data_IF_734548840166
#
_entry.id   IF_734548840166
#
_cell.length_a   1.000
_cell.length_b   1.000
_cell.length_c   1.000
_cell.angle_alpha   90.00
_cell.angle_beta   90.00
_cell.angle_gamma   90.00
#
_symmetry.space_group_name_H-M   'P 1'
#
loop_
_entity.id
_entity.type
_entity.pdbx_description
1 polymer ?
#
# COMPACT_ATOMS: atom_id res chain seq x y z
N UNK A 1 -4.69 25.05 -4.55
CA UNK A 1 -4.82 23.89 -3.60
C UNK A 1 -5.41 23.00 -5.00
N UNK A 2 -5.08 22.63 -6.04
CA UNK A 2 -5.47 21.93 -7.19
C UNK A 2 -4.44 20.65 -7.83
N UNK A 3 -3.75 21.36 -7.86
CA UNK A 3 -2.83 20.13 -8.35
C UNK A 3 -2.17 18.94 -7.64
N UNK A 4 -2.80 18.52 -6.79
CA UNK A 4 -2.51 17.36 -5.94
C UNK A 4 -3.51 15.84 -6.39
N UNK A 5 -2.49 14.78 -6.79
CA UNK A 5 -3.13 13.62 -7.44
C UNK A 5 -3.87 12.89 -6.10
N UNK A 6 -3.58 12.73 -5.04
CA UNK A 6 -4.63 12.37 -3.83
C UNK A 6 -6.07 13.08 -3.67
N UNK A 7 -5.47 14.40 -3.69
CA UNK A 7 -6.79 15.43 -3.84
C UNK A 7 -7.36 15.35 -5.27
N UNK A 8 -7.34 15.19 -6.04
CA UNK A 8 -7.78 14.35 -7.37
C UNK A 8 -8.55 13.37 -7.19
N UNK A 9 -7.92 12.21 -6.57
CA UNK A 9 -8.39 11.18 -6.35
C UNK A 9 -10.60 11.47 -5.87
N UNK A 10 -11.69 11.19 -7.18
CA UNK A 10 -12.43 11.47 -6.71
C UNK A 10 -13.21 11.09 -5.27
N UNK A 11 -13.10 9.19 -5.71
CA UNK A 11 -13.50 8.39 -4.61
C UNK A 11 -12.76 8.10 -2.95
N UNK A 12 -11.39 8.69 -3.25
CA UNK A 12 -10.74 8.26 -1.93
C UNK A 12 -10.67 7.39 -1.35
N UNK A 13 -10.89 6.26 -1.52
CA UNK A 13 -11.04 5.25 -0.84
C UNK A 13 -10.17 4.21 -1.73
N UNK A 14 -9.69 3.44 -0.92
CA UNK A 14 -8.51 2.17 -1.34
C UNK A 14 -9.61 0.97 -1.42
N UNK A 15 -10.03 0.88 -0.51
CA UNK A 15 -10.59 -0.76 0.19
C UNK A 15 -12.13 -0.99 -0.36
N UNK A 16 -13.07 -1.75 -0.62
CA UNK A 16 -13.89 -1.69 -1.37
C UNK A 16 -15.37 -2.01 -0.10
N UNK A 17 -14.38 -2.33 0.80
CA UNK A 17 -15.30 -2.65 1.97
C UNK A 17 -14.60 -2.25 3.49
N UNK A 18 -14.56 -0.83 3.93
CA UNK A 18 -13.73 -0.52 4.99
C UNK A 18 -14.53 -0.89 5.86
N UNK A 19 -13.89 -0.93 7.12
CA UNK A 19 -14.60 -1.26 8.76
C UNK A 19 -14.17 0.82 9.33
N UNK A 20 -13.17 1.09 8.80
CA UNK A 20 -13.13 2.23 9.41
C UNK A 20 -12.55 2.92 7.75
N UNK A 21 -12.39 4.15 8.42
CA UNK A 21 -11.66 5.37 7.08
C UNK A 21 -11.38 6.14 7.83
N UNK A 22 -10.08 7.18 7.78
CA UNK A 22 -10.19 8.64 8.36
C UNK A 22 -9.05 9.36 7.86
N UNK A 23 -9.04 10.43 7.57
CA UNK A 23 -8.18 11.04 6.79
C UNK A 23 -7.19 12.17 7.46
N UNK A 24 -6.07 12.29 7.38
CA UNK A 24 -5.47 13.24 8.15
C UNK A 24 -4.63 14.28 6.97
N UNK A 25 -4.44 15.49 7.60
CA UNK A 25 -4.13 16.51 6.29
C UNK A 25 -3.09 17.26 7.52
N UNK A 26 -1.34 16.79 7.13
CA UNK A 26 -0.48 17.42 7.72
C UNK A 26 -0.21 18.89 7.27
N UNK A 27 -0.92 19.65 8.60
CA UNK A 27 -0.73 21.21 7.91
C UNK A 27 0.42 22.38 7.68
N UNK A 28 1.86 21.31 8.39
CA UNK A 28 3.10 21.72 8.02
C UNK A 28 3.44 21.55 6.38
N UNK A 29 3.31 20.45 6.13
CA UNK A 29 3.79 19.71 4.66
C UNK A 29 2.49 19.64 4.03
N UNK A 30 1.38 20.03 3.86
CA UNK A 30 0.53 19.72 2.90
C UNK A 30 0.08 18.57 2.44
N UNK A 31 0.86 17.87 3.42
CA UNK A 31 0.35 16.33 2.85
C UNK A 31 -0.87 15.42 3.38
N UNK A 32 -1.93 15.17 2.35
CA UNK A 32 -3.02 14.33 2.44
C UNK A 32 -2.83 12.80 3.04
N UNK A 33 -2.97 12.17 3.77
CA UNK A 33 -3.00 10.80 4.05
C UNK A 33 -4.46 10.58 4.57
N UNK A 34 -4.57 9.54 3.50
CA UNK A 34 -5.70 8.18 3.71
C UNK A 34 -5.60 7.24 4.69
N UNK A 35 -6.27 6.89 5.50
CA UNK A 35 -6.04 5.72 6.07
C UNK A 35 -7.50 4.72 6.44
N UNK A 36 -7.13 3.37 5.87
CA UNK A 36 -8.68 2.66 5.69
C UNK A 36 -7.84 1.45 6.19
N UNK A 37 -9.23 0.31 6.89
CA UNK A 37 -8.79 -0.77 7.89
C UNK A 37 -9.89 -1.50 7.40
N UNK A 38 -9.86 -2.74 7.38
CA UNK A 38 -11.01 -3.76 7.55
C UNK A 38 -11.02 -4.32 8.01
N UNK A 39 -11.72 -4.88 8.89
CA UNK A 39 -11.20 -6.39 10.16
C UNK A 39 -12.64 -7.40 9.79
N UNK A 40 -11.82 -8.24 9.80
CA UNK A 40 -13.17 -9.61 10.05
C UNK A 40 -11.93 -10.73 11.02
N UNK A 41 -12.89 -11.71 11.69
CA UNK A 41 -12.60 -12.20 12.45
C UNK A 41 -10.82 -12.90 12.56
N UNK A 42 -10.82 -13.74 11.50
CA UNK A 42 -8.84 -14.30 10.91
C UNK A 42 -8.24 -12.88 10.78
N UNK A 43 -8.54 -11.97 9.79
CA UNK A 43 -7.75 -11.19 8.78
C UNK A 43 -7.94 -9.46 9.53
N UNK A 44 -6.87 -8.90 9.63
CA UNK A 44 -7.14 -7.62 9.24
C UNK A 44 -6.27 -7.10 8.44
N UNK A 45 -6.65 -5.94 7.62
CA UNK A 45 -5.93 -5.42 6.86
C UNK A 45 -6.34 -3.50 6.85
N UNK A 46 -5.03 -3.45 6.68
CA UNK A 46 -4.63 -1.88 6.86
C UNK A 46 -4.59 -1.40 5.32
N UNK A 47 -5.00 -0.37 4.97
CA UNK A 47 -3.85 0.57 3.83
C UNK A 47 -3.83 2.05 4.17
N UNK A 48 -2.66 2.33 3.72
CA UNK A 48 -2.03 4.12 3.92
C UNK A 48 -1.79 4.14 2.72
N UNK A 49 -2.17 5.15 2.38
CA UNK A 49 -2.07 6.37 1.20
C UNK A 49 -1.80 7.85 1.43
N UNK A 50 -0.55 7.76 0.94
CA UNK A 50 0.03 9.58 1.33
C UNK A 50 0.75 9.66 -0.36
N UNK A 51 1.38 11.62 -0.48
CA UNK A 51 1.77 12.00 -1.46
C UNK A 51 1.14 12.65 -2.42
N UNK A 52 1.26 13.33 -3.53
CA UNK A 52 0.76 14.03 -3.65
C UNK A 52 0.77 14.35 -5.24
N UNK A 53 2.12 14.19 -5.80
CA UNK A 53 2.29 13.61 -7.72
C UNK A 53 2.98 12.20 -8.01
N UNK A 54 3.27 11.96 -6.82
CA UNK A 54 4.36 10.90 -6.41
C UNK A 54 2.82 9.80 -5.10
N UNK A 55 2.47 8.74 -5.32
CA UNK A 55 1.89 8.58 -4.44
C UNK A 55 2.69 7.18 -3.93
N UNK A 56 2.90 6.95 -2.33
CA UNK A 56 3.10 6.15 -2.10
C UNK A 56 1.65 5.25 -0.76
N UNK A 57 2.10 4.09 -1.07
CA UNK A 57 0.77 2.98 -0.69
C UNK A 57 1.41 1.76 0.68
N UNK A 58 0.87 1.79 1.35
CA UNK A 58 1.24 0.64 2.36
C UNK A 58 0.15 0.22 2.70
N UNK A 59 0.17 -1.12 2.48
CA UNK A 59 -1.00 -2.44 2.73
C UNK A 59 -0.34 -3.44 3.70
N UNK A 60 -0.78 -3.52 4.85
CA UNK A 60 -0.77 -4.47 5.53
C UNK A 60 -1.99 -5.35 6.05
N UNK A 61 -1.41 -7.03 5.85
CA UNK A 61 -2.52 -7.84 6.38
C UNK A 61 -1.96 -9.01 7.27
N UNK A 62 -2.64 -8.77 8.69
CA UNK A 62 -2.38 -9.54 9.44
C UNK A 62 -3.36 -10.83 9.42
N UNK A 63 -3.03 -11.99 9.58
CA UNK A 63 -3.30 -13.40 9.75
C UNK A 63 -3.39 -13.58 11.31
N UNK A 64 -4.57 -13.86 11.77
CA UNK A 64 -4.19 -15.03 13.19
C UNK A 64 -3.92 -16.55 12.64
N UNK A 65 -2.95 -17.15 13.44
CA UNK A 65 -2.46 -17.92 12.81
C UNK A 65 -1.03 -18.63 13.61
N UNK A 66 -0.97 -19.97 14.54
CA UNK A 66 -0.19 -20.45 14.82
C UNK A 66 0.97 -21.08 14.28
N UNK A 67 0.11 -21.55 13.09
CA UNK A 67 0.92 -22.03 11.85
C UNK A 67 2.00 -21.14 11.29
N UNK A 68 3.33 -21.28 11.62
CA UNK A 68 4.55 -20.53 11.46
C UNK A 68 5.04 -21.33 9.60
N UNK A 69 4.71 -22.26 9.40
CA UNK A 69 5.19 -23.11 8.56
C UNK A 69 5.72 -22.44 7.17
N UNK A 70 6.49 -22.63 6.59
CA UNK A 70 6.25 -21.63 4.96
C UNK A 70 5.19 -22.35 4.18
N UNK A 71 5.00 -23.61 4.17
CA UNK A 71 4.37 -23.51 3.14
C UNK A 71 2.37 -23.09 3.58
N UNK A 72 2.38 -22.57 5.03
CA UNK A 72 0.84 -21.82 5.57
C UNK A 72 1.13 -20.08 5.16
N UNK A 73 2.73 -19.31 5.35
CA UNK A 73 2.93 -18.51 5.02
C UNK A 73 2.76 -18.23 3.78
N UNK A 74 3.24 -18.90 2.73
CA UNK A 74 3.27 -18.84 1.25
C UNK A 74 1.78 -19.24 1.15
N UNK A 75 0.74 -19.72 1.52
CA UNK A 75 -0.64 -19.97 1.30
C UNK A 75 -1.06 -18.25 1.84
N UNK A 76 -1.15 -17.73 3.02
CA UNK A 76 -1.39 -16.36 3.33
C UNK A 76 -1.13 -15.45 2.50
N UNK A 77 0.60 -15.06 2.19
CA UNK A 77 0.82 -14.56 1.01
C UNK A 77 -0.30 -14.33 -0.25
N UNK A 78 -0.27 -15.58 -0.39
CA UNK A 78 -1.41 -15.37 -1.94
C UNK A 78 -2.47 -14.76 -1.41
N UNK A 79 -3.13 -15.74 -0.18
CA UNK A 79 -4.38 -14.90 0.00
C UNK A 79 -4.34 -13.21 0.15
N UNK A 80 -3.58 -12.57 0.65
CA UNK A 80 -3.21 -11.38 0.57
C UNK A 80 -3.18 -10.70 -0.89
N UNK A 81 -2.42 -10.94 -1.25
CA UNK A 81 -2.14 -10.59 -2.46
C UNK A 81 -3.76 -10.63 -3.79
N UNK A 82 -4.12 -11.83 -3.46
CA UNK A 82 -5.65 -12.05 -4.25
C UNK A 82 -6.74 -11.12 -3.52
N UNK A 83 -6.17 -10.64 -2.30
CA UNK A 83 -7.89 -10.16 -1.22
C UNK A 83 -6.95 -8.76 -1.85
N UNK A 84 -6.40 -8.02 -1.89
CA UNK A 84 -5.65 -6.60 -2.53
C UNK A 84 -6.74 -6.58 -4.12
N UNK A 85 -6.23 -7.44 -4.95
CA UNK A 85 -6.23 -7.61 -6.03
C UNK A 85 -7.85 -7.39 -6.39
N UNK A 86 -8.50 -7.68 -5.30
CA UNK A 86 -10.19 -8.05 -5.43
C UNK A 86 -10.82 -6.78 -5.00
N UNK A 87 -10.32 -6.12 -4.00
CA UNK A 87 -11.02 -6.11 -2.76
C UNK A 87 -10.12 -4.27 -3.20
N UNK A 88 -9.92 -4.03 -3.97
CA UNK A 88 -9.11 -2.25 -4.21
C UNK A 88 -9.64 -1.78 -5.05
N UNK A 89 -9.93 -0.45 -5.61
CA UNK A 89 -10.03 0.12 -6.77
C UNK A 89 -8.12 0.18 -7.55
N UNK A 90 -7.52 0.02 -7.34
CA UNK A 90 -6.20 -0.15 -7.27
C UNK A 90 -5.57 -1.56 -8.24
N UNK A 91 -6.94 -2.78 -8.07
CA UNK A 91 -6.79 -3.78 -9.04
C UNK A 91 -5.51 -4.14 -9.75
N UNK A 92 -5.39 -3.33 -10.92
CA UNK A 92 -4.55 -3.46 -12.01
C UNK A 92 -2.68 -3.08 -10.96
N UNK A 93 -2.89 -2.57 -10.55
CA UNK A 93 -1.25 -2.39 -10.15
C UNK A 93 -1.30 -3.25 -8.81
N UNK A 94 -1.99 -4.28 -8.39
CA UNK A 94 -1.44 -5.00 -7.36
C UNK A 94 -1.73 -6.60 -8.22
N UNK A 95 -2.33 -6.53 -9.55
CA UNK A 95 -2.28 -7.30 -10.45
C UNK A 95 -0.64 -7.58 -10.84
N UNK A 96 0.21 -6.36 -10.99
CA UNK A 96 1.22 -6.83 -11.68
C UNK A 96 2.77 -7.04 -10.22
N UNK A 97 1.94 -6.02 -9.00
CA UNK A 97 2.53 -7.05 -7.63
C UNK A 97 2.59 -8.41 -7.62
N UNK A 98 1.02 -9.24 -7.93
CA UNK A 98 1.11 -10.46 -7.46
C UNK A 98 1.55 -11.61 -8.63
N UNK A 99 1.93 -11.13 -9.89
CA UNK A 99 2.24 -11.70 -11.01
C UNK A 99 3.90 -11.84 -10.29
N UNK A 100 4.22 -10.94 -10.28
CA UNK A 100 5.58 -10.44 -9.42
C UNK A 100 6.01 -11.53 -8.81
N UNK A 101 5.29 -11.72 -7.34
CA UNK A 101 5.68 -12.86 -6.69
C UNK A 101 4.89 -14.39 -6.77
N UNK A 102 4.42 -14.34 -8.16
CA UNK A 102 4.11 -16.09 -7.94
C UNK A 102 4.90 -16.66 -8.97
N UNK A 103 5.55 -15.61 -10.01
CA UNK A 103 6.17 -15.96 -11.27
C UNK A 103 7.62 -15.85 -11.17
N UNK A 104 8.19 -15.40 -10.22
CA UNK A 104 9.51 -14.67 -9.98
C UNK A 104 10.18 -15.29 -8.95
N UNK A 105 11.42 -15.11 -8.24
CA UNK A 105 12.43 -15.62 -7.18
C UNK A 105 11.65 -14.31 -6.22
N UNK A 106 11.44 -15.41 -4.90
CA UNK A 106 11.56 -13.94 -4.26
C UNK A 106 13.06 -13.28 -3.39
N UNK A 107 12.72 -11.78 -4.51
CA UNK A 107 13.74 -11.17 -3.71
C UNK A 107 13.95 -10.13 -2.96
N UNK A 108 14.65 -9.83 -1.88
CA UNK A 108 14.78 -8.88 -0.53
C UNK A 108 14.83 -7.09 -0.92
N UNK A 109 15.06 -7.16 -2.40
CA UNK A 109 15.27 -5.81 -3.25
C UNK A 109 13.98 -5.28 -3.76
N UNK A 110 13.65 -4.08 -3.80
CA UNK A 110 13.20 -3.27 -4.15
C UNK A 110 12.18 -3.65 -5.65
N UNK A 111 11.14 -4.06 -6.26
CA UNK A 111 10.90 -3.74 -7.62
C UNK A 111 10.59 -3.19 -7.93
N UNK A 112 10.85 -2.45 -9.24
CA UNK A 112 10.27 -1.59 -10.46
C UNK A 112 10.00 -2.15 -11.86
N UNK A 113 8.90 -1.73 -11.88
CA UNK A 113 7.78 -2.58 -13.20
C UNK A 113 7.34 -1.10 -13.30
N UNK A 114 8.27 -0.59 -14.46
CA UNK A 114 7.19 0.65 -15.31
C UNK A 114 7.50 2.15 -14.27
N UNK A 115 6.78 2.97 -13.82
CA UNK A 115 6.24 3.64 -12.82
C UNK A 115 6.12 3.01 -11.29
N UNK A 116 5.75 1.69 -11.39
CA UNK A 116 5.36 1.00 -9.97
C UNK A 116 6.98 0.71 -9.14
N UNK A 117 7.51 0.71 -8.07
CA UNK A 117 8.03 0.23 -7.33
C UNK A 117 7.88 -0.53 -6.22
N UNK A 118 8.29 -1.48 -5.94
CA UNK A 118 7.16 -2.53 -4.71
C UNK A 118 7.85 -3.27 -3.74
N UNK A 119 7.69 -3.43 -2.66
CA UNK A 119 8.40 -4.38 -1.99
C UNK A 119 7.53 -4.87 -0.89
N UNK A 120 7.68 -6.39 -0.63
CA UNK A 120 6.66 -7.17 0.68
C UNK A 120 7.21 -8.04 1.60
N UNK A 121 7.05 -7.55 2.45
CA UNK A 121 7.92 -7.57 4.08
C UNK A 121 6.67 -8.62 4.37
N UNK A 122 7.23 -9.35 5.04
CA UNK A 122 6.83 -11.20 5.98
C UNK A 122 7.42 -10.84 7.43
N UNK A 123 6.84 -10.40 8.60
CA UNK A 123 6.61 -10.53 9.66
C UNK A 123 6.25 -11.55 10.20
N UNK A 124 6.76 -12.09 11.63
CA UNK A 124 6.15 -13.65 12.32
C UNK A 124 6.17 -13.52 13.73
N UNK A 125 4.47 -13.20 14.05
CA UNK A 125 4.46 -13.44 15.62
C UNK A 125 4.24 -14.52 16.16
N UNK A 126 3.68 -14.70 17.27
CA UNK A 126 3.59 -15.80 18.57
C UNK A 126 2.18 -16.56 17.40
N UNK A 127 1.36 -15.77 17.78
CA UNK A 127 0.08 -16.04 16.89
C UNK A 127 -0.17 -15.36 15.68
N UNK A 128 0.80 -14.66 15.07
CA UNK A 128 0.07 -14.27 13.85
C UNK A 128 1.29 -13.97 12.63
N UNK A 129 1.39 -13.80 11.24
CA UNK A 129 1.83 -13.33 10.71
C UNK A 129 1.26 -12.24 10.03
N UNK A 130 2.39 -11.03 9.73
CA UNK A 130 1.77 -10.13 9.03
C UNK A 130 2.91 -10.07 7.52
N UNK A 131 2.02 -9.53 7.16
CA UNK A 131 2.47 -8.93 5.47
C UNK A 131 2.26 -7.55 5.02
N UNK A 132 3.31 -7.04 5.12
CA UNK A 132 3.54 -5.61 4.60
C UNK A 132 3.90 -5.67 3.34
N UNK A 133 2.76 -4.68 1.84
CA UNK A 133 3.50 -4.13 0.97
C UNK A 133 3.60 -2.97 0.70
N UNK A 134 4.53 -2.11 1.02
CA UNK A 134 4.87 -0.78 0.03
C UNK A 134 5.04 -0.59 -1.20
N UNK A 135 4.32 0.00 -2.07
CA UNK A 135 4.17 0.55 -2.93
C UNK A 135 4.37 1.58 -3.30
N UNK A 136 5.13 2.10 -4.22
CA UNK A 136 5.36 3.66 -4.79
C UNK A 136 4.86 3.68 -6.34
N UNK A 137 4.07 4.82 -6.48
CA UNK A 137 3.80 4.79 -7.85
C UNK A 137 4.23 6.57 -8.57
N UNK A 138 5.37 6.23 -8.96
CA UNK A 138 6.67 7.35 -9.71
C UNK A 138 6.07 7.70 -10.66
N UNK A 139 4.65 8.66 -10.87
CA UNK A 139 4.24 9.36 -12.13
C UNK A 139 5.56 10.62 -12.69
N UNK A 140 6.09 11.21 -11.99
CA UNK A 140 6.86 12.22 -12.03
C UNK A 140 7.94 11.87 -11.51
N UNK A 141 9.37 11.74 -12.54
CA UNK A 141 10.73 11.52 -11.48
C UNK A 141 11.61 12.07 -11.56
N UNK A 142 11.33 13.72 -11.83
CA UNK A 142 11.93 14.64 -10.86
C UNK A 142 11.20 15.23 -10.08
N UNK A 143 11.02 14.35 -9.32
CA UNK A 143 10.06 14.81 -7.53
C UNK A 143 10.85 13.70 -7.19
N UNK A 144 11.86 13.73 -6.89
CA UNK A 144 13.07 13.11 -6.28
C UNK A 144 12.87 13.58 -4.00
N UNK A 145 12.47 14.37 -4.08
CA UNK A 145 12.22 14.93 -2.66
C UNK A 145 10.74 15.75 -2.63
N UNK A 146 10.31 15.49 -1.47
CA UNK A 146 8.87 16.37 -1.29
C UNK A 146 9.01 17.53 -0.63
N UNK A 147 10.05 18.38 -1.43
CA UNK A 147 10.69 19.62 -0.63
C UNK A 147 10.40 20.63 -1.83
N UNK A 148 9.84 20.96 -2.79
CA UNK A 148 9.67 22.62 -3.04
C UNK A 148 8.70 23.26 -2.15
N UNK A 149 9.37 23.36 -1.18
CA UNK A 149 8.25 24.16 -0.45
C UNK A 149 8.61 26.06 -1.44
N UNK A 150 7.69 26.37 -1.53
CA UNK A 150 7.59 27.35 -2.77
C UNK A 150 7.70 28.24 -1.35
N UNK A 151 8.66 28.79 -1.58
CA UNK A 151 9.05 30.29 -0.66
C UNK A 151 8.36 31.18 -1.47
N UNK A 152 6.98 31.80 -0.97
CA UNK A 152 6.35 32.97 -1.85
C UNK A 152 7.63 33.50 -1.52
N UNK A 153 8.34 34.36 -2.85
CA UNK A 153 8.81 35.55 -2.98
C UNK A 153 7.59 36.88 -2.82
N UNK A 154 7.50 36.92 -2.02
CA UNK A 154 6.30 38.38 -1.57
C UNK A 154 6.55 39.12 -3.20
#
# INVERSE_FOLDING_TARGET
MSSCELAKWKDKKVLNNVSASFRTIEMHNYTEVLNEKLTTEDFECTVEVSGCDNLNMIAEGTYKTSDLSEKNIDSKRKQFLDFLVKNTSLSEDFKMVQNHYLTDDLSQEYIKKGFLSFKLFTDKGKDKVNFRLVLDKNKNSNQTENWEITTRKK
#
